data_IF_352325110007
#
_entry.id   IF_352325110007
#
_cell.length_a   1.000
_cell.length_b   1.000
_cell.length_c   1.000
_cell.angle_alpha   90.00
_cell.angle_beta   90.00
_cell.angle_gamma   90.00
#
_symmetry.space_group_name_H-M   'P 1'
#
loop_
_entity.id
_entity.type
_entity.pdbx_description
1 polymer ?
#
# COMPACT_ATOMS: atom_id res chain seq x y z
N UNK A 1 -26.04 -15.12 4.44
CA UNK A 1 -25.47 -14.68 4.84
C UNK A 1 -25.34 -13.14 3.99
N UNK A 2 -25.64 -12.24 5.26
CA UNK A 2 -25.85 -10.75 4.67
C UNK A 2 -24.58 -9.85 3.80
N UNK A 3 -25.14 -9.00 2.95
CA UNK A 3 -23.81 -8.92 1.66
C UNK A 3 -23.05 -7.96 2.99
N UNK A 4 -23.61 -7.42 4.29
CA UNK A 4 -22.76 -6.60 5.17
C UNK A 4 -21.77 -8.13 5.53
N UNK A 5 -21.99 -9.36 6.09
CA UNK A 5 -21.32 -9.75 6.75
C UNK A 5 -19.80 -9.95 5.92
N UNK A 6 -20.44 -10.49 4.29
CA UNK A 6 -19.04 -10.20 3.41
C UNK A 6 -18.51 -9.19 3.75
N UNK A 7 -18.68 -7.45 3.02
CA UNK A 7 -18.03 -6.39 3.24
C UNK A 7 -17.13 -6.32 4.87
N UNK A 8 -17.89 -7.17 5.96
CA UNK A 8 -16.69 -7.09 7.52
C UNK A 8 -16.07 -8.23 7.34
N UNK A 9 -16.17 -9.33 6.56
CA UNK A 9 -15.33 -10.54 6.73
C UNK A 9 -13.99 -10.65 5.98
N UNK A 10 -13.64 -9.30 5.34
CA UNK A 10 -12.32 -9.56 4.26
C UNK A 10 -11.39 -8.50 4.90
N UNK A 11 -9.92 -9.00 4.92
CA UNK A 11 -9.18 -8.25 5.59
C UNK A 11 -8.69 -6.79 4.76
N UNK A 12 -8.40 -5.96 4.85
CA UNK A 12 -8.00 -4.74 4.60
C UNK A 12 -6.83 -5.02 3.48
N UNK A 13 -5.86 -6.24 3.19
CA UNK A 13 -5.73 -6.43 2.36
C UNK A 13 -6.28 -7.30 0.81
N UNK A 14 -7.21 -7.81 1.47
CA UNK A 14 -8.39 -8.57 0.42
C UNK A 14 -8.77 -7.21 -0.32
N UNK A 15 -9.36 -6.59 0.56
CA UNK A 15 -10.70 -5.20 0.36
C UNK A 15 -9.12 -4.85 -0.58
N UNK A 16 -8.06 -4.35 -0.56
CA UNK A 16 -7.29 -3.79 -1.44
C UNK A 16 -6.94 -4.18 -2.68
N UNK A 17 -6.77 -5.23 -2.55
CA UNK A 17 -6.89 -6.38 -3.94
C UNK A 17 -8.10 -6.25 -4.87
N UNK A 18 -9.26 -6.35 -4.44
CA UNK A 18 -10.16 -6.10 -4.90
C UNK A 18 -10.73 -5.22 -5.74
N UNK A 19 -10.06 -4.00 -4.54
CA UNK A 19 -10.21 -2.46 -5.47
C UNK A 19 -9.45 -2.24 -6.60
N UNK A 20 -7.81 -2.91 -6.63
CA UNK A 20 -7.09 -3.02 -7.72
C UNK A 20 -7.79 -4.01 -8.99
N UNK A 21 -8.48 -5.02 -8.61
CA UNK A 21 -8.98 -6.00 -9.66
C UNK A 21 -9.88 -5.05 -10.83
N UNK A 22 -11.11 -4.10 -9.69
CA UNK A 22 -12.31 -3.57 -10.25
C UNK A 22 -11.93 -1.97 -10.51
N UNK A 23 -10.83 -1.64 -10.59
CA UNK A 23 -9.95 -0.20 -10.65
C UNK A 23 -10.58 0.02 -11.85
N UNK A 24 -10.84 1.69 -12.55
CA UNK A 24 -10.44 2.00 -13.84
C UNK A 24 -9.30 2.03 -13.93
N UNK A 25 -8.39 1.63 -14.91
CA UNK A 25 -7.24 2.05 -15.50
C UNK A 25 -6.44 3.02 -15.03
N UNK A 26 -7.13 4.56 -15.23
CA UNK A 26 -6.72 6.07 -15.19
C UNK A 26 -6.31 6.24 -14.15
N UNK A 27 -7.43 5.77 -12.80
CA UNK A 27 -7.51 5.96 -11.45
C UNK A 27 -6.20 4.68 -10.74
N UNK A 28 -6.12 3.84 -11.38
CA UNK A 28 -5.03 3.00 -10.87
C UNK A 28 -3.48 3.86 -11.54
N UNK A 29 -3.28 3.76 -12.81
CA UNK A 29 -2.18 4.75 -13.11
C UNK A 29 -1.66 5.72 -12.04
N UNK A 30 -2.86 6.62 -11.80
CA UNK A 30 -2.43 7.51 -11.32
C UNK A 30 -1.89 7.33 -9.73
N UNK A 31 -2.57 6.53 -9.04
CA UNK A 31 -2.19 6.37 -7.76
C UNK A 31 -1.17 5.19 -7.70
N UNK A 32 -1.00 4.43 -8.93
CA UNK A 32 1.23 3.51 -9.17
C UNK A 32 1.80 4.59 -9.56
N UNK A 33 1.73 5.41 -10.15
CA UNK A 33 2.75 6.36 -10.52
C UNK A 33 3.09 7.51 -9.31
N UNK A 34 2.26 7.71 -8.46
CA UNK A 34 2.75 8.24 -7.16
C UNK A 34 3.15 7.65 -5.94
N UNK A 35 2.95 6.10 -6.23
CA UNK A 35 3.63 5.06 -4.97
C UNK A 35 5.06 4.55 -5.56
N UNK A 36 5.39 4.96 -7.38
CA UNK A 36 6.78 4.54 -7.33
C UNK A 36 7.59 5.51 -7.45
N UNK A 37 6.83 6.93 -7.59
CA UNK A 37 7.52 7.82 -7.38
C UNK A 37 8.27 8.51 -6.06
N UNK A 38 7.68 7.88 -5.10
CA UNK A 38 7.74 7.76 -3.71
C UNK A 38 8.90 7.55 -3.39
N UNK A 39 8.52 5.94 -3.86
CA UNK A 39 9.28 4.81 -3.50
C UNK A 39 10.73 4.97 -3.92
N UNK A 40 10.89 5.46 -5.73
CA UNK A 40 11.93 6.16 -6.12
C UNK A 40 12.99 7.23 -4.76
N UNK A 41 12.39 8.18 -4.74
CA UNK A 41 12.44 8.82 -3.93
C UNK A 41 13.38 8.77 -2.49
N UNK A 42 12.39 7.59 -2.03
CA UNK A 42 13.01 7.00 -0.42
C UNK A 42 13.94 6.33 -0.92
N UNK A 43 13.93 5.60 -1.40
CA UNK A 43 15.22 4.87 -2.08
C UNK A 43 16.64 5.70 -2.42
N UNK A 44 16.51 6.84 -3.04
CA UNK A 44 17.73 7.58 -3.56
C UNK A 44 17.97 8.46 -2.33
N UNK A 45 16.99 8.86 -0.81
CA UNK A 45 17.26 9.71 0.09
C UNK A 45 17.86 8.74 1.32
N UNK A 46 17.49 7.21 0.99
CA UNK A 46 18.47 6.32 2.34
C UNK A 46 19.69 6.19 1.85
N UNK A 47 19.95 5.92 0.36
CA UNK A 47 21.14 6.01 -0.48
C UNK A 47 22.11 7.22 0.16
N UNK A 48 21.74 8.48 -0.18
CA UNK A 48 22.72 10.04 0.34
C UNK A 48 22.54 10.12 1.57
N UNK A 49 21.82 9.12 2.54
CA UNK A 49 21.70 9.15 4.15
C UNK A 49 22.94 7.71 4.25
N UNK A 50 23.81 7.20 2.97
CA UNK A 50 24.48 6.08 3.34
C UNK A 50 23.75 5.11 3.90
N UNK A 51 22.37 4.45 3.91
CA UNK A 51 21.82 3.29 4.43
C UNK A 51 21.70 2.44 2.70
N UNK A 52 21.45 1.19 3.13
CA UNK A 52 21.38 0.48 2.00
C UNK A 52 20.30 -0.24 2.13
N UNK A 53 20.12 -1.08 1.37
CA UNK A 53 18.79 -2.48 0.84
C UNK A 53 19.46 -3.50 2.36
N UNK A 54 20.73 -3.69 3.08
CA UNK A 54 20.63 -4.72 4.07
C UNK A 54 20.05 -4.06 5.06
N UNK A 55 20.13 -2.29 5.47
CA UNK A 55 19.40 -1.45 6.70
C UNK A 55 18.44 -1.45 6.87
N UNK A 56 17.64 -1.63 5.25
CA UNK A 56 16.21 -1.63 4.93
C UNK A 56 15.46 -3.16 5.31
N UNK A 57 15.90 -4.41 5.22
CA UNK A 57 15.87 -5.77 5.36
C UNK A 57 16.15 -5.91 7.08
N UNK A 58 16.95 -5.16 7.92
CA UNK A 58 17.28 -5.56 9.21
C UNK A 58 16.49 -4.73 9.96
N UNK A 59 15.47 -3.72 9.38
CA UNK A 59 14.93 -2.40 10.01
C UNK A 59 13.02 -3.31 9.68
N UNK A 60 13.37 -4.11 8.53
CA UNK A 60 11.78 -4.77 8.75
C UNK A 60 12.10 -5.98 9.60
N UNK A 61 13.12 -6.57 9.59
CA UNK A 61 12.97 -8.23 10.66
C UNK A 61 12.99 -7.60 11.77
N UNK A 62 13.50 -6.59 12.40
CA UNK A 62 13.37 -6.10 14.08
C UNK A 62 11.98 -5.83 14.06
N UNK A 63 11.14 -4.87 13.58
CA UNK A 63 10.23 -4.25 13.27
C UNK A 63 8.81 -4.80 12.37
N UNK A 64 9.24 -6.10 12.41
CA UNK A 64 7.94 -6.84 11.85
C UNK A 64 6.52 -6.87 12.01
N UNK A 65 6.04 -6.61 13.32
CA UNK A 65 4.91 -6.17 14.11
C UNK A 65 4.65 -4.91 13.53
N UNK A 66 4.90 -3.94 13.51
CA UNK A 66 4.87 -2.29 12.91
C UNK A 66 4.94 -2.33 11.21
N UNK A 67 5.59 -3.30 11.07
CA UNK A 67 5.49 -3.65 9.36
C UNK A 67 3.96 -4.30 9.38
N UNK A 68 3.48 -4.76 9.49
CA UNK A 68 2.38 -5.70 9.49
C UNK A 68 1.40 -4.88 9.37
N UNK A 69 1.42 -3.80 10.91
CA UNK A 69 0.44 -2.69 11.04
C UNK A 69 0.12 -1.83 10.01
N UNK A 70 1.33 -1.60 9.38
CA UNK A 70 1.17 -0.35 8.52
C UNK A 70 0.91 -0.96 7.41
N UNK A 71 1.17 -1.99 6.48
CA UNK A 71 1.15 -2.68 5.41
C UNK A 71 -0.88 -2.95 5.67
N UNK A 72 -1.49 -2.44 6.38
CA UNK A 72 -2.61 -2.47 6.70
C UNK A 72 -3.47 -1.09 6.48
N UNK A 73 -2.45 0.04 6.89
CA UNK A 73 -2.88 1.49 6.90
C UNK A 73 -2.70 1.92 5.53
N UNK A 74 -1.54 1.06 4.88
CA UNK A 74 -1.55 1.57 3.67
C UNK A 74 -2.70 0.97 2.31
N UNK A 75 -3.00 -0.73 3.00
CA UNK A 75 -4.09 -0.78 2.31
C UNK A 75 -4.97 -0.27 2.25
N UNK A 76 -6.01 0.19 3.38
CA UNK A 76 -6.81 1.44 3.40
C UNK A 76 -6.73 2.52 2.62
N UNK A 77 -5.32 3.17 2.87
CA UNK A 77 -5.21 4.58 2.53
C UNK A 77 -5.06 4.27 0.94
N UNK A 78 -4.24 3.37 0.26
CA UNK A 78 -4.55 3.55 -1.63
C UNK A 78 -5.74 2.98 -2.09
N UNK A 79 -6.63 1.97 -0.87
CA UNK A 79 -7.92 1.63 -1.76
C UNK A 79 -8.81 2.93 -1.69
N UNK A 80 -8.38 3.45 -0.79
CA UNK A 80 -9.61 5.24 -0.40
C UNK A 80 -9.28 6.06 -1.64
N UNK A 81 -7.77 6.09 -1.65
CA UNK A 81 -7.35 7.10 -2.89
C UNK A 81 -7.55 6.50 -4.18
N UNK A 82 -7.66 4.86 -4.57
CA UNK A 82 -7.62 4.55 -6.06
C UNK A 82 -9.81 4.77 -6.20
N UNK A 83 -10.47 4.42 -5.24
CA UNK A 83 -11.80 4.99 -4.84
C UNK A 83 -12.25 6.47 -5.33
N UNK A 84 -11.43 7.28 -4.70
CA UNK A 84 -11.26 8.47 -5.03
C UNK A 84 -11.25 9.13 -5.99
N UNK A 85 -10.50 8.82 -7.03
CA UNK A 85 -10.80 9.07 -8.47
C UNK A 85 -11.28 8.15 -9.64
N UNK A 86 -12.24 7.04 -9.11
CA UNK A 86 -13.29 6.86 -9.92
C UNK A 86 -14.18 7.43 -9.72
N UNK A 87 -14.76 9.12 -9.19
CA UNK A 87 -15.73 9.46 -9.02
C UNK A 87 -15.91 10.81 -9.91
#
# INVERSE_FOLDING_TARGET
>A
MDIFDEMFAKSPKEKFIETIKYANLGALENVLEKLLADHIAIIELLEKNNLNESDVAQFQMENSLLIDERKNDFYIGLSAEILGHEG
#
